data_IF_603512309794
#
_entry.id   IF_603512309794
#
_cell.length_a   1.000
_cell.length_b   1.000
_cell.length_c   1.000
_cell.angle_alpha   90.00
_cell.angle_beta   90.00
_cell.angle_gamma   90.00
#
_symmetry.space_group_name_H-M   'P 1'
#
loop_
_entity.id
_entity.type
_entity.pdbx_description
1 polymer ?
#
# COMPACT_ATOMS: atom_id res chain seq x y z
N UNK A 1 7.80 1.94 32.21
CA UNK A 1 7.44 0.04 31.85
C UNK A 1 8.47 -0.19 33.04
N UNK A 2 9.76 -0.79 32.55
CA UNK A 2 10.44 -1.24 33.99
C UNK A 2 10.20 -0.48 35.26
N UNK A 3 9.85 0.75 35.24
CA UNK A 3 10.22 1.12 36.65
C UNK A 3 8.56 0.85 37.30
N UNK A 4 7.57 1.11 36.32
CA UNK A 4 6.17 0.85 37.05
C UNK A 4 6.32 -0.77 37.46
N UNK A 5 6.66 -1.82 36.94
CA UNK A 5 6.82 -3.04 36.97
C UNK A 5 7.27 -3.23 38.55
N UNK A 6 8.42 -2.74 38.86
CA UNK A 6 9.44 -2.23 39.47
C UNK A 6 8.24 -2.01 40.57
N UNK A 7 8.11 -1.02 41.22
CA UNK A 7 6.77 -0.54 41.61
C UNK A 7 5.85 -1.06 42.25
N UNK A 8 4.81 -1.43 41.08
CA UNK A 8 4.04 -2.09 41.53
C UNK A 8 4.49 -3.80 41.98
N UNK A 9 5.49 -4.39 41.78
CA UNK A 9 5.67 -5.59 42.74
C UNK A 9 6.86 -5.47 43.53
N UNK A 10 7.34 -3.85 44.47
CA UNK A 10 7.80 -3.89 45.19
C UNK A 10 8.53 -3.97 45.32
N UNK A 11 10.08 -4.31 44.24
CA UNK A 11 11.24 -4.98 44.24
C UNK A 11 12.48 -3.69 43.13
N UNK A 12 13.09 -4.04 43.20
CA UNK A 12 14.43 -2.87 42.27
C UNK A 12 13.87 -3.14 40.86
N UNK A 13 14.17 -1.79 40.05
CA UNK A 13 14.42 -2.48 38.65
C UNK A 13 15.20 -3.43 38.18
N UNK A 14 16.77 -3.86 39.33
CA UNK A 14 17.21 -4.52 38.61
C UNK A 14 16.86 -6.19 39.12
N UNK A 15 16.22 -6.78 40.09
CA UNK A 15 15.24 -7.57 40.59
C UNK A 15 14.35 -7.45 39.08
N UNK A 16 13.43 -6.92 38.98
CA UNK A 16 12.56 -6.87 37.69
C UNK A 16 13.41 -7.01 36.06
N UNK A 17 14.53 -6.91 36.03
CA UNK A 17 15.92 -7.05 34.83
C UNK A 17 16.40 -8.58 34.93
N UNK A 18 16.54 -8.78 35.88
CA UNK A 18 17.04 -10.26 36.49
C UNK A 18 16.19 -11.42 35.83
N UNK A 19 14.92 -11.18 36.80
CA UNK A 19 13.53 -12.20 36.21
C UNK A 19 13.27 -11.81 35.11
N UNK A 20 13.22 -10.79 34.20
CA UNK A 20 12.86 -10.51 33.01
C UNK A 20 14.47 -11.87 32.10
N UNK A 21 15.34 -11.91 32.60
CA UNK A 21 16.38 -12.45 31.90
C UNK A 21 16.42 -13.69 32.28
N UNK A 22 15.94 -14.15 33.77
CA UNK A 22 15.56 -15.87 33.85
C UNK A 22 14.49 -16.17 33.16
N UNK A 23 14.06 -15.15 32.97
CA UNK A 23 12.11 -15.82 32.10
C UNK A 23 12.51 -15.63 30.61
N UNK A 24 13.93 -14.96 30.05
CA UNK A 24 14.20 -15.56 28.39
C UNK A 24 13.25 -14.30 28.04
N UNK A 25 12.63 -13.14 28.81
CA UNK A 25 12.27 -12.40 28.27
C UNK A 25 13.18 -10.98 28.09
N UNK A 26 13.36 -11.06 26.27
CA UNK A 26 14.29 -10.13 25.59
C UNK A 26 13.68 -8.50 26.11
N UNK A 27 14.77 -7.83 26.41
CA UNK A 27 14.14 -6.40 26.57
C UNK A 27 14.51 -5.38 25.13
N UNK A 28 13.39 -5.09 24.42
CA UNK A 28 13.75 -4.38 23.16
C UNK A 28 14.94 -3.33 23.44
N UNK A 29 16.29 -3.92 23.44
CA UNK A 29 17.16 -2.81 23.42
C UNK A 29 17.08 -1.46 22.09
N UNK A 30 17.84 -0.56 22.83
CA UNK A 30 17.56 0.30 21.94
C UNK A 30 18.73 0.50 20.88
N UNK A 31 18.18 0.65 19.67
CA UNK A 31 19.04 0.39 18.56
C UNK A 31 20.54 1.13 18.46
N UNK A 32 21.17 0.69 18.29
CA UNK A 32 22.65 1.48 17.94
C UNK A 32 21.92 2.90 17.00
N UNK A 33 22.89 4.35 17.46
CA UNK A 33 22.76 5.26 16.40
C UNK A 33 23.28 4.97 15.29
N UNK A 34 23.16 5.29 14.15
CA UNK A 34 23.08 5.36 12.88
C UNK A 34 23.08 3.60 12.30
N UNK A 35 22.42 2.79 13.01
CA UNK A 35 22.05 1.47 12.78
C UNK A 35 21.39 1.48 11.12
N UNK A 36 20.44 2.16 10.57
CA UNK A 36 19.73 2.36 9.66
C UNK A 36 20.09 2.94 8.25
N UNK A 37 21.28 4.13 8.84
CA UNK A 37 21.61 4.63 8.31
C UNK A 37 23.48 3.88 7.43
N UNK A 38 23.44 2.47 7.89
CA UNK A 38 24.14 1.47 7.71
C UNK A 38 23.71 0.55 6.77
N UNK A 39 22.03 0.25 7.35
CA UNK A 39 21.40 -1.13 6.21
C UNK A 39 20.78 -0.65 5.47
N UNK A 40 20.39 0.84 4.93
CA UNK A 40 19.91 1.53 4.00
C UNK A 40 20.74 2.38 3.55
N UNK A 41 20.46 2.50 1.86
CA UNK A 41 21.52 3.37 1.19
C UNK A 41 20.32 4.49 0.61
N UNK A 42 21.04 5.61 0.69
CA UNK A 42 20.02 6.92 0.50
C UNK A 42 19.44 6.42 -1.26
N UNK A 43 20.09 6.22 -1.81
CA UNK A 43 19.82 6.04 -3.61
C UNK A 43 19.00 4.48 -3.51
N UNK A 44 18.85 3.60 -2.45
CA UNK A 44 17.65 2.74 -2.35
C UNK A 44 16.15 3.65 -1.75
N UNK A 45 16.25 4.82 -0.82
CA UNK A 45 15.38 5.51 -0.22
C UNK A 45 15.00 6.24 -1.17
N UNK A 46 15.34 6.73 -1.99
CA UNK A 46 14.93 7.51 -3.22
C UNK A 46 14.27 7.19 -4.47
N UNK A 47 14.74 5.31 -4.99
CA UNK A 47 14.07 4.81 -5.35
C UNK A 47 12.71 4.52 -4.97
N UNK A 48 12.95 4.26 -3.92
CA UNK A 48 11.37 3.27 -3.23
C UNK A 48 10.89 4.32 -2.74
N UNK A 49 11.20 5.19 -2.14
CA UNK A 49 10.16 6.78 -1.77
C UNK A 49 9.33 7.37 -2.69
N UNK A 50 10.08 8.73 -3.40
CA UNK A 50 9.61 9.37 -4.32
C UNK A 50 9.11 8.70 -5.54
N UNK A 51 9.62 7.77 -6.07
CA UNK A 51 10.11 7.00 -7.65
C UNK A 51 8.55 5.91 -7.51
N UNK A 52 9.28 4.86 -6.81
CA UNK A 52 8.14 3.79 -6.89
C UNK A 52 7.05 4.72 -5.66
N UNK A 53 6.78 5.50 -5.11
CA UNK A 53 5.49 6.22 -4.80
C UNK A 53 5.12 5.47 -3.17
N UNK A 54 6.38 4.66 -2.29
CA UNK A 54 6.04 4.05 -1.27
C UNK A 54 5.38 4.60 -0.61
N UNK A 55 4.91 4.60 0.84
CA UNK A 55 4.22 5.62 2.15
C UNK A 55 5.83 4.84 2.66
N UNK A 56 6.07 5.93 3.88
CA UNK A 56 6.67 6.14 4.65
C UNK A 56 6.48 4.67 5.82
N UNK A 57 4.55 4.47 6.08
CA UNK A 57 4.87 3.45 7.11
C UNK A 57 5.15 2.14 6.13
N UNK A 58 5.25 1.66 5.28
CA UNK A 58 5.04 0.22 4.14
C UNK A 58 6.78 0.27 4.35
N UNK A 59 7.35 1.11 3.71
CA UNK A 59 8.85 1.57 4.13
C UNK A 59 9.58 0.35 5.71
N UNK A 60 8.83 1.38 6.45
CA UNK A 60 8.82 1.42 7.73
C UNK A 60 8.72 -0.14 8.21
N UNK A 61 7.28 -0.94 8.19
CA UNK A 61 6.61 -2.26 7.95
C UNK A 61 7.94 -2.79 7.55
N UNK A 62 8.35 -2.85 6.06
CA UNK A 62 9.52 -3.93 5.25
C UNK A 62 11.23 -3.79 6.59
N UNK A 63 11.36 -3.04 6.78
CA UNK A 63 12.86 -2.65 7.62
C UNK A 63 12.64 -3.29 8.84
N UNK A 64 11.27 -2.92 9.42
CA UNK A 64 10.71 -3.47 10.73
C UNK A 64 11.06 -2.30 11.64
N UNK A 65 11.31 -0.88 11.09
CA UNK A 65 11.12 0.34 11.69
C UNK A 65 9.96 1.09 12.01
N UNK A 66 10.21 2.22 12.90
CA UNK A 66 9.07 3.31 13.01
C UNK A 66 9.00 3.74 11.56
N UNK A 67 7.46 4.87 11.29
CA UNK A 67 7.54 5.64 10.21
C UNK A 67 8.32 6.88 10.51
N UNK A 68 8.54 7.19 11.66
CA UNK A 68 9.92 8.28 11.90
C UNK A 68 11.15 8.13 11.74
N UNK A 69 11.45 6.58 11.77
CA UNK A 69 12.84 6.64 11.48
C UNK A 69 13.22 6.83 10.23
N UNK A 70 12.29 6.42 9.05
CA UNK A 70 12.21 6.40 7.63
C UNK A 70 12.10 8.29 7.41
N UNK A 71 10.71 8.91 7.88
CA UNK A 71 11.12 10.02 7.71
C UNK A 71 11.84 10.93 8.18
N UNK A 72 13.00 10.50 9.08
CA UNK A 72 14.11 11.73 9.72
C UNK A 72 15.32 11.23 8.56
N UNK A 73 15.26 9.60 8.32
CA UNK A 73 16.50 9.71 6.39
C UNK A 73 15.93 10.69 5.63
N UNK A 74 14.38 10.61 5.27
CA UNK A 74 14.21 11.68 4.01
C UNK A 74 14.24 12.99 4.21
N UNK A 75 14.36 13.52 5.47
CA UNK A 75 14.90 14.28 6.20
C UNK A 75 16.44 15.14 5.83
N UNK A 76 17.10 13.94 6.50
CA UNK A 76 18.55 14.06 7.02
C UNK A 76 19.53 13.91 5.47
N UNK A 77 18.43 12.99 4.15
CA UNK A 77 19.68 13.20 3.07
C UNK A 77 18.70 13.61 1.94
N UNK A 78 17.93 15.22 2.43
CA UNK A 78 17.13 15.92 1.46
C UNK A 78 16.35 15.10 0.21
N UNK A 79 15.98 13.93 0.75
CA UNK A 79 14.85 13.19 -0.09
C UNK A 79 13.81 13.87 -0.14
N UNK A 80 13.30 14.52 -1.84
CA UNK A 80 12.12 14.94 -1.85
C UNK A 80 11.14 14.18 -0.99
N UNK A 81 10.11 15.11 -0.29
CA UNK A 81 8.40 14.49 0.46
C UNK A 81 7.67 14.32 -1.02
N UNK A 82 6.85 13.38 -0.59
CA UNK A 82 5.91 12.99 -1.33
C UNK A 82 4.90 14.53 -1.46
N UNK A 83 4.43 15.15 -2.73
CA UNK A 83 3.43 16.33 -2.67
C UNK A 83 2.48 15.94 -1.45
N UNK A 84 1.70 17.01 -1.12
CA UNK A 84 0.40 16.56 -0.60
C UNK A 84 -0.82 16.02 -0.78
N UNK A 85 -0.61 16.30 -2.57
CA UNK A 85 -1.92 15.60 -3.18
C UNK A 85 -1.55 14.32 -3.81
N UNK A 86 -0.39 13.67 -3.90
CA UNK A 86 0.40 12.60 -4.35
C UNK A 86 -0.16 11.67 -3.83
N UNK A 87 -1.06 10.33 -4.15
CA UNK A 87 -1.15 9.36 -3.57
C UNK A 87 -0.34 7.90 -3.51
N UNK A 88 0.17 7.73 -2.56
CA UNK A 88 0.58 6.16 -2.12
C UNK A 88 0.61 5.31 -3.29
N UNK A 89 1.59 4.99 -3.74
CA UNK A 89 0.85 3.39 -4.70
C UNK A 89 1.18 1.84 -4.22
N UNK A 90 0.30 1.33 -4.13
CA UNK A 90 0.12 0.28 -2.77
C UNK A 90 0.76 -0.80 -3.39
N UNK A 91 0.92 -0.96 -4.96
CA UNK A 91 1.79 -2.04 -5.33
C UNK A 91 3.13 -1.60 -5.93
N UNK A 92 3.64 -0.90 -4.92
CA UNK A 92 5.32 -0.27 -4.68
C UNK A 92 5.99 -1.29 -4.82
N UNK A 93 5.67 -2.12 -3.86
CA UNK A 93 6.04 -3.29 -2.42
C UNK A 93 6.09 -4.41 -3.50
N UNK A 94 5.19 -5.01 -4.47
CA UNK A 94 5.36 -5.98 -5.33
C UNK A 94 6.72 -5.72 -6.29
N UNK A 95 7.28 -6.83 -6.34
CA UNK A 95 8.49 -6.47 -7.09
C UNK A 95 8.29 -6.98 -8.81
N UNK A 96 6.89 -5.87 -9.18
CA UNK A 96 6.49 -6.15 -10.51
C UNK A 96 6.38 -4.96 -11.39
N UNK A 97 6.84 -4.95 -12.24
CA UNK A 97 6.91 -3.30 -13.06
C UNK A 97 5.28 -3.26 -13.41
N UNK A 98 4.82 -2.31 -13.32
CA UNK A 98 3.71 -1.70 -13.88
C UNK A 98 3.59 -1.34 -15.47
N UNK A 99 2.33 -1.48 -15.60
CA UNK A 99 2.60 -0.85 -16.98
C UNK A 99 1.90 0.83 -16.54
N UNK A 100 2.47 1.67 -18.05
CA UNK A 100 2.41 3.13 -17.41
C UNK A 100 0.73 3.44 -17.02
N UNK A 101 0.11 2.81 -17.62
CA UNK A 101 -1.50 3.13 -17.17
C UNK A 101 -1.62 2.53 -15.70
N UNK A 102 -1.70 0.94 -15.66
CA UNK A 102 -1.42 1.23 -14.06
C UNK A 102 -0.71 2.13 -13.13
N UNK A 103 0.40 2.29 -13.34
CA UNK A 103 1.67 3.00 -12.77
C UNK A 103 0.41 4.25 -12.74
N UNK A 104 0.13 5.09 -13.73
CA UNK A 104 -1.49 6.24 -13.19
C UNK A 104 -2.22 5.78 -12.12
N UNK A 105 -2.86 4.97 -12.53
CA UNK A 105 -3.83 4.63 -11.99
C UNK A 105 -4.02 4.26 -9.93
N UNK A 106 -2.53 3.47 -9.95
CA UNK A 106 -2.24 3.64 -8.59
C UNK A 106 -1.66 4.45 -7.89
N UNK A 107 -1.47 5.54 -8.10
CA UNK A 107 -1.17 6.87 -7.59
C UNK A 107 -2.27 7.98 -7.19
N UNK A 108 -3.75 7.37 -7.52
CA UNK A 108 -5.00 7.75 -7.30
C UNK A 108 -5.58 7.44 -6.01
N UNK A 109 -6.59 8.52 -5.42
CA UNK A 109 -7.47 7.93 -4.18
C UNK A 109 -8.06 6.68 -4.60
N UNK A 110 -8.50 6.25 -3.06
CA UNK A 110 -8.92 4.82 -3.20
C UNK A 110 -8.90 3.62 -4.30
N UNK A 111 -7.41 3.46 -4.99
CA UNK A 111 -7.16 3.43 -6.44
C UNK A 111 -7.24 1.46 -6.26
N UNK A 112 -6.93 0.73 -5.31
CA UNK A 112 -7.15 -0.45 -4.91
C UNK A 112 -8.49 -1.10 -5.04
N UNK A 113 -9.58 0.01 -3.89
CA UNK A 113 -11.19 -0.63 -4.09
C UNK A 113 -11.67 -0.41 -5.62
N UNK A 114 -11.39 0.74 -5.94
CA UNK A 114 -12.01 0.53 -7.36
C UNK A 114 -11.23 -0.52 -8.34
N UNK A 115 -10.18 -0.92 -8.39
CA UNK A 115 -9.50 -2.01 -9.12
C UNK A 115 -10.72 -3.29 -8.54
N UNK A 116 -10.56 -3.52 -7.00
CA UNK A 116 -11.74 -4.37 -7.39
C UNK A 116 -13.10 -4.51 -7.40
N UNK A 117 -13.52 -3.04 -7.19
CA UNK A 117 -14.62 -2.95 -8.34
C UNK A 117 -14.73 -2.96 -9.71
N UNK A 118 -13.54 -2.83 -10.45
CA UNK A 118 -14.03 -3.00 -11.60
C UNK A 118 -13.46 -3.99 -12.25
N UNK A 119 -12.90 -4.86 -11.20
CA UNK A 119 -12.35 -6.69 -11.92
C UNK A 119 -13.84 -7.72 -11.20
N UNK A 120 -14.59 -6.83 -10.37
CA UNK A 120 -16.24 -7.43 -10.37
C UNK A 120 -16.97 -6.75 -11.36
N UNK A 121 -17.10 -5.54 -11.92
CA UNK A 121 -17.49 -5.31 -12.78
C UNK A 121 -17.40 -6.07 -14.42
N UNK A 122 -16.14 -6.28 -14.36
CA UNK A 122 -16.15 -7.31 -15.56
C UNK A 122 -16.38 -8.41 -15.54
N UNK A 123 -17.24 -9.00 -14.70
CA UNK A 123 -17.70 -10.21 -14.78
C UNK A 123 -19.13 -9.82 -15.03
N UNK A 124 -19.89 -9.23 -15.13
CA UNK A 124 -21.32 -9.42 -15.07
C UNK A 124 -21.66 -8.40 -16.54
N UNK A 125 -22.38 -8.69 -16.97
CA UNK A 125 -23.48 -8.46 -18.40
C UNK A 125 -23.85 -6.87 -18.19
N UNK A 126 -24.21 -6.43 -16.74
CA UNK A 126 -24.84 -5.10 -16.66
C UNK A 126 -23.82 -4.85 -15.37
N UNK A 127 -23.42 -2.79 -15.81
CA UNK A 127 -23.18 -2.36 -14.06
C UNK A 127 -24.32 -2.18 -13.28
N UNK A 128 -25.99 -2.69 -13.80
CA UNK A 128 -26.40 -2.56 -12.48
C UNK A 128 -26.70 -3.65 -11.72
N UNK A 129 -26.42 -5.13 -12.41
CA UNK A 129 -25.71 -6.22 -12.04
C UNK A 129 -24.72 -6.28 -11.19
N UNK A 130 -23.10 -5.70 -11.29
CA UNK A 130 -22.06 -5.73 -10.54
C UNK A 130 -22.35 -4.87 -9.44
N UNK A 131 -23.41 -3.00 -9.12
CA UNK A 131 -23.70 -2.48 -8.36
C UNK A 131 -24.03 -3.59 -7.28
N UNK A 132 -25.37 -4.07 -7.75
CA UNK A 132 -26.25 -4.84 -6.84
C UNK A 132 -24.96 -6.26 -6.07
N UNK A 133 -24.68 -6.62 -6.63
CA UNK A 133 -23.27 -7.58 -6.08
C UNK A 133 -22.33 -6.28 -5.09
N UNK A 134 -21.48 -5.90 -5.61
CA UNK A 134 -20.90 -4.63 -4.65
C UNK A 134 -21.47 -3.96 -3.85
N UNK A 135 -22.97 -3.71 -3.72
CA UNK A 135 -23.61 -3.23 -2.18
C UNK A 135 -23.42 -1.15 -2.46
N UNK A 136 -22.79 -0.93 -4.26
CA UNK A 136 -22.91 0.21 -4.22
C UNK A 136 -24.29 0.55 -5.45
N UNK A 137 -24.24 2.38 -5.62
CA UNK A 137 -24.96 2.49 -6.52
C UNK A 137 -24.47 2.26 -7.85
N UNK A 138 -25.68 2.25 -8.85
CA UNK A 138 -24.98 2.44 -10.48
C UNK A 138 -24.19 3.74 -10.41
N UNK A 139 -24.68 4.58 -10.30
CA UNK A 139 -23.75 5.99 -10.22
C UNK A 139 -22.60 6.07 -9.81
N UNK A 140 -22.28 5.45 -8.53
CA UNK A 140 -20.94 5.32 -8.08
C UNK A 140 -20.08 4.57 -8.63
N UNK A 141 -20.69 3.19 -9.20
CA UNK A 141 -19.58 2.33 -10.35
C UNK A 141 -19.18 2.87 -11.26
N UNK A 142 -20.30 4.08 -12.39
CA UNK A 142 -20.09 4.49 -13.67
C UNK A 142 -18.97 5.53 -13.09
N UNK A 143 -19.01 6.26 -12.19
CA UNK A 143 -17.99 7.11 -11.79
C UNK A 143 -17.11 6.80 -11.08
N UNK A 144 -17.31 5.67 -10.72
CA UNK A 144 -15.44 5.01 -10.69
C UNK A 144 -14.91 4.24 -11.64
N UNK A 145 -15.45 3.79 -12.89
CA UNK A 145 -15.22 3.47 -14.45
C UNK A 145 -14.46 4.58 -15.22
N UNK A 146 -15.34 5.70 -15.34
CA UNK A 146 -15.08 6.65 -15.82
C UNK A 146 -13.83 7.28 -15.21
N UNK A 147 -13.07 7.66 -14.20
CA UNK A 147 -12.20 8.30 -12.94
C UNK A 147 -11.21 7.57 -14.07
N UNK A 148 -11.21 5.90 -13.73
CA UNK A 148 -10.23 4.99 -13.95
C UNK A 148 -9.88 4.97 -15.71
N UNK A 149 -10.52 4.60 -16.30
CA UNK A 149 -10.73 5.51 -18.13
C UNK A 149 -9.94 6.86 -18.22
N UNK A 150 -10.67 7.74 -17.77
CA UNK A 150 -9.67 8.98 -17.99
C UNK A 150 -8.25 8.91 -17.36
N UNK A 151 -7.92 8.03 -16.47
CA UNK A 151 -6.52 7.74 -15.59
C UNK A 151 -5.86 7.16 -16.68
N UNK A 152 -6.20 6.18 -17.09
CA UNK A 152 -5.58 4.93 -17.90
C UNK A 152 -5.46 5.78 -19.03
N UNK A 153 -6.25 6.84 -19.60
CA UNK A 153 -6.32 7.16 -21.12
C UNK A 153 -6.86 6.22 -22.33
N UNK A 154 -7.82 5.07 -22.06
CA UNK A 154 -8.63 4.59 -22.39
C UNK A 154 -9.59 4.24 -21.85
N UNK A 155 -10.70 3.36 -23.00
CA UNK A 155 -11.85 3.15 -22.73
C UNK A 155 -11.15 1.45 -22.15
N UNK A 156 -11.85 0.85 -21.11
CA UNK A 156 -11.96 -0.34 -20.57
C UNK A 156 -12.91 -1.16 -20.80
N UNK A 157 -14.18 -0.98 -20.34
CA UNK A 157 -15.53 -1.13 -20.10
C UNK A 157 -16.38 -0.29 -21.43
N UNK A 158 -16.91 -0.81 -22.73
CA UNK A 158 -17.66 0.18 -23.48
C UNK A 158 -19.10 -0.42 -22.73
N UNK A 159 -19.89 0.56 -22.08
CA UNK A 159 -21.14 0.64 -21.77
C UNK A 159 -21.89 1.24 -22.77
N UNK A 160 -21.45 1.70 -24.35
CA UNK A 160 -22.25 2.44 -25.16
C UNK A 160 -22.45 1.57 -26.12
N UNK A 161 -21.94 0.30 -25.86
CA UNK A 161 -21.77 -0.81 -27.56
C UNK A 161 -22.47 -1.78 -27.52
N UNK A 162 -23.55 -2.11 -26.55
CA UNK A 162 -24.64 -3.18 -26.21
C UNK A 162 -24.75 -3.65 -24.84
N UNK A 163 -25.62 -4.35 -24.67
CA UNK A 163 -25.77 -5.60 -23.75
C UNK A 163 -25.00 -6.57 -23.93
N UNK A 164 -24.39 -7.61 -23.73
CA UNK A 164 -24.06 -7.29 -22.73
C UNK A 164 -22.61 -6.37 -22.62
N UNK A 165 -21.74 -5.90 -21.57
CA UNK A 165 -21.12 -4.78 -21.41
C UNK A 165 -19.71 -5.26 -22.43
N UNK A 166 -19.02 -4.69 -22.80
CA UNK A 166 -18.09 -5.15 -23.94
C UNK A 166 -16.59 -4.59 -23.29
N UNK A 167 -15.67 -5.80 -23.16
CA UNK A 167 -14.06 -5.29 -22.76
C UNK A 167 -13.17 -5.20 -23.81
N UNK A 168 -12.65 -3.91 -23.75
CA UNK A 168 -11.87 -3.42 -24.70
C UNK A 168 -10.28 -3.68 -24.91
N UNK A 169 -9.45 -4.33 -26.26
CA UNK A 169 -8.99 -5.01 -26.03
C UNK A 169 -7.23 -4.57 -24.93
N UNK A 170 -7.50 -2.91 -24.46
CA UNK A 170 -6.42 -2.32 -23.64
C UNK A 170 -7.01 -2.81 -22.45
N UNK A 171 -8.74 -2.83 -22.50
CA UNK A 171 -9.14 -3.27 -20.89
C UNK A 171 -9.29 -4.44 -21.10
N UNK A 172 -8.75 -5.66 -21.30
CA UNK A 172 -8.55 -6.63 -21.10
C UNK A 172 -7.26 -6.90 -20.24
N UNK A 173 -6.20 -6.14 -21.01
CA UNK A 173 -4.73 -6.62 -20.92
C UNK A 173 -4.54 -5.51 -19.26
N UNK A 174 -5.42 -4.43 -19.00
CA UNK A 174 -5.58 -3.62 -17.78
C UNK A 174 -5.96 -4.79 -17.08
N UNK A 175 -7.27 -4.97 -17.29
CA UNK A 175 -8.04 -5.97 -15.97
C UNK A 175 -7.45 -6.87 -15.30
N UNK A 176 -6.32 -7.95 -16.54
CA UNK A 176 -5.55 -9.32 -16.02
C UNK A 176 -4.19 -8.40 -15.20
N UNK A 177 -3.88 -7.43 -15.63
CA UNK A 177 -2.81 -6.74 -14.85
C UNK A 177 -3.08 -6.40 -12.94
N UNK A 178 -4.62 -5.41 -13.47
CA UNK A 178 -5.20 -5.54 -12.13
C UNK A 178 -5.29 -6.50 -11.28
N UNK A 179 -6.09 -7.44 -11.69
CA UNK A 179 -6.13 -9.02 -11.32
C UNK A 179 -4.99 -9.57 -10.54
N UNK A 180 -4.15 -9.56 -11.12
CA UNK A 180 -2.62 -10.28 -10.47
C UNK A 180 -2.21 -9.22 -9.53
N UNK A 181 -2.30 -8.12 -9.92
CA UNK A 181 -1.68 -7.18 -8.77
C UNK A 181 -2.37 -7.28 -7.36
N UNK A 182 -4.06 -7.52 -7.42
CA UNK A 182 -4.67 -7.31 -6.29
C UNK A 182 -4.33 -8.62 -5.43
N UNK A 183 -4.49 -10.10 -6.62
CA UNK A 183 -3.62 -11.11 -5.42
C UNK A 183 -2.95 -11.21 -4.97
N UNK A 184 -1.63 -10.25 -5.62
CA UNK A 184 -0.21 -10.59 -4.95
C UNK A 184 -0.27 -9.44 -3.70
N UNK A 185 -1.13 -8.39 -3.56
CA UNK A 185 -1.62 -7.78 -2.64
C UNK A 185 -2.39 -8.29 -1.60
N UNK A 186 -3.05 -8.99 -1.45
CA UNK A 186 -4.15 -9.88 -0.76
C UNK A 186 -3.05 -11.29 0.01
N UNK A 187 -2.30 -11.50 -0.46
CA UNK A 187 -1.12 -12.98 -0.41
C UNK A 187 0.04 -11.85 0.51
N UNK A 188 -0.19 -10.70 0.61
CA UNK A 188 0.76 -10.12 1.90
C UNK A 188 0.12 -10.11 2.85
N UNK A 189 -1.08 -9.71 3.03
CA UNK A 189 -2.19 -9.26 3.90
C UNK A 189 -2.36 -10.38 4.94
N UNK A 190 -2.44 -11.20 4.26
CA UNK A 190 -2.69 -12.62 5.05
C UNK A 190 -1.33 -13.01 6.13
#
# INVERSE_FOLDING_TARGET
>A
MQHQIAELAGCSINTVRQALDEAGIQIRTRRPVGHLEKTISRAWLEKEYPHKGRSSPDIARELGVGKNDVMRLVNKWGIPRHPTSQFTNPFASLDTELSPAMHAVSRTKNCVQRLRHLTVTSRHSTLQDAADELSVTWSTLKYQLKRIEETAGFTIIDIRRSRPLTITEDGRRFLDEAMHLLSLLDNRAA
#
